data_IF_348310278813
#
_entry.id   IF_348310278813
#
_cell.length_a   1.000
_cell.length_b   1.000
_cell.length_c   1.000
_cell.angle_alpha   90.00
_cell.angle_beta   90.00
_cell.angle_gamma   90.00
#
_symmetry.space_group_name_H-M   'P 1'
#
loop_
_entity.id
_entity.type
_entity.pdbx_description
1 polymer ?
#
# COMPACT_ATOMS: atom_id res chain seq x y z
N UNK A 1 16.52 -55.46 -38.24
CA UNK A 1 17.59 -54.70 -37.28
C UNK A 1 17.48 -53.21 -36.95
N UNK A 2 18.50 -52.54 -38.06
CA UNK A 2 18.78 -51.30 -37.77
C UNK A 2 17.98 -50.23 -38.36
N UNK A 3 17.34 -50.74 -39.53
CA UNK A 3 15.90 -50.15 -39.52
C UNK A 3 14.58 -49.60 -38.47
N UNK A 4 14.15 -50.79 -37.75
CA UNK A 4 13.80 -50.40 -36.54
C UNK A 4 14.74 -50.06 -35.25
N UNK A 5 15.58 -49.82 -35.18
CA UNK A 5 16.20 -48.90 -34.62
C UNK A 5 16.03 -47.26 -34.92
N UNK A 6 16.39 -46.89 -36.15
CA UNK A 6 16.29 -45.43 -36.74
C UNK A 6 14.93 -45.22 -36.74
N UNK A 7 13.76 -46.03 -36.54
CA UNK A 7 12.08 -45.26 -36.14
C UNK A 7 12.25 -45.07 -34.74
N UNK A 8 12.70 -46.14 -33.89
CA UNK A 8 12.29 -46.16 -32.50
C UNK A 8 12.83 -44.73 -32.32
N UNK A 9 14.19 -44.62 -32.58
CA UNK A 9 14.78 -43.37 -32.20
C UNK A 9 14.17 -41.77 -32.80
N UNK A 10 14.07 -41.84 -34.07
CA UNK A 10 12.52 -40.92 -34.50
C UNK A 10 11.46 -39.99 -33.46
N UNK A 11 10.57 -41.59 -33.05
CA UNK A 11 9.38 -41.48 -32.19
C UNK A 11 10.46 -41.02 -31.10
N UNK A 12 11.46 -41.45 -30.06
CA UNK A 12 11.87 -40.88 -29.36
C UNK A 12 11.92 -39.25 -29.70
N UNK A 13 12.87 -39.12 -30.27
CA UNK A 13 13.04 -37.45 -30.23
C UNK A 13 11.49 -36.59 -30.70
N UNK A 14 10.66 -37.03 -31.20
CA UNK A 14 9.35 -36.50 -32.00
C UNK A 14 8.45 -36.37 -30.33
N UNK A 15 8.63 -37.09 -29.03
CA UNK A 15 7.83 -36.93 -28.03
C UNK A 15 8.94 -36.39 -27.30
N UNK A 16 10.35 -36.30 -27.03
CA UNK A 16 10.83 -35.25 -26.66
C UNK A 16 10.87 -34.14 -26.68
N UNK A 17 10.46 -34.04 -27.96
CA UNK A 17 10.37 -32.50 -28.61
C UNK A 17 8.96 -31.75 -27.94
N UNK A 18 7.75 -32.98 -27.99
CA UNK A 18 6.48 -32.39 -27.69
C UNK A 18 6.54 -32.06 -26.29
N UNK A 19 7.37 -33.14 -25.80
CA UNK A 19 7.32 -32.74 -24.44
C UNK A 19 8.12 -31.48 -23.65
N UNK A 20 9.14 -30.95 -25.08
CA UNK A 20 9.54 -29.50 -24.50
C UNK A 20 8.93 -28.32 -24.67
N UNK A 21 7.85 -29.04 -25.70
CA UNK A 21 7.26 -27.65 -26.16
C UNK A 21 5.93 -27.39 -25.30
N UNK A 22 5.58 -28.47 -25.06
CA UNK A 22 4.06 -28.89 -23.77
C UNK A 22 4.45 -28.01 -22.30
N UNK A 23 5.75 -28.30 -21.92
CA UNK A 23 6.57 -27.64 -20.80
C UNK A 23 6.93 -26.24 -21.08
N UNK A 24 7.10 -25.90 -22.30
CA UNK A 24 7.35 -24.46 -22.12
C UNK A 24 5.66 -23.91 -22.49
N UNK A 25 5.02 -24.28 -23.05
CA UNK A 25 4.03 -23.62 -23.08
C UNK A 25 3.15 -23.64 -21.56
N UNK A 26 3.47 -24.76 -21.03
CA UNK A 26 2.80 -24.64 -19.54
C UNK A 26 3.84 -23.88 -18.53
N UNK A 27 4.83 -23.51 -19.13
CA UNK A 27 5.77 -22.42 -18.27
C UNK A 27 5.15 -20.85 -18.22
N UNK A 28 4.38 -20.86 -19.36
CA UNK A 28 4.23 -19.48 -20.16
C UNK A 28 2.73 -18.74 -19.53
N UNK A 29 1.96 -19.90 -19.28
CA UNK A 29 0.63 -20.24 -19.04
C UNK A 29 0.58 -20.05 -17.59
N UNK A 30 1.69 -21.02 -16.67
CA UNK A 30 2.02 -20.76 -15.40
C UNK A 30 2.46 -19.65 -14.98
N UNK A 31 3.08 -18.71 -16.24
CA UNK A 31 3.88 -17.08 -15.26
C UNK A 31 2.32 -16.79 -15.25
N UNK A 32 1.47 -16.73 -15.82
CA UNK A 32 0.37 -15.75 -16.18
C UNK A 32 -0.56 -15.49 -14.60
N UNK A 33 -0.72 -17.14 -14.23
CA UNK A 33 -1.09 -17.60 -13.03
C UNK A 33 -0.43 -16.93 -11.68
N UNK A 34 0.58 -17.39 -11.84
CA UNK A 34 1.75 -16.72 -10.81
C UNK A 34 2.15 -15.22 -11.03
N UNK A 35 1.00 -14.01 -11.99
CA UNK A 35 1.36 -12.87 -11.53
C UNK A 35 0.97 -12.67 -10.27
N UNK A 36 1.58 -12.74 -8.92
CA UNK A 36 1.84 -12.61 -7.62
C UNK A 36 1.59 -10.96 -7.35
N UNK A 37 -0.01 -10.35 -7.55
CA UNK A 37 -0.39 -9.29 -7.22
C UNK A 37 0.89 -9.12 -5.86
N UNK A 38 1.80 -7.64 -6.32
CA UNK A 38 2.83 -7.74 -4.91
C UNK A 38 2.20 -8.02 -3.73
N UNK A 39 2.89 -8.62 -2.71
CA UNK A 39 2.55 -9.39 -1.27
C UNK A 39 2.49 -7.70 -0.53
N UNK A 40 1.20 -7.42 -0.71
CA UNK A 40 0.98 -6.36 0.22
C UNK A 40 1.74 -4.71 0.16
N UNK A 41 0.58 -4.06 -0.24
CA UNK A 41 1.20 -2.64 -0.23
C UNK A 41 0.70 -2.16 0.91
N UNK A 42 1.74 -0.93 1.29
CA UNK A 42 1.27 0.17 2.65
C UNK A 42 0.69 1.23 1.82
N UNK A 43 -0.25 1.78 2.47
CA UNK A 43 -0.50 3.30 2.31
C UNK A 43 0.22 4.26 3.32
N UNK A 44 0.87 5.31 2.45
CA UNK A 44 1.19 6.26 3.09
C UNK A 44 0.60 7.89 3.11
N UNK A 45 -0.38 8.20 3.70
CA UNK A 45 -1.10 9.54 3.71
C UNK A 45 -0.78 10.49 4.62
N UNK A 46 -0.12 11.28 4.21
CA UNK A 46 0.12 12.80 4.69
C UNK A 46 -0.39 12.86 5.34
N UNK A 47 0.01 13.92 6.91
CA UNK A 47 -0.74 14.91 7.49
C UNK A 47 0.29 15.78 7.77
N UNK A 48 0.72 16.98 7.12
CA UNK A 48 1.17 17.69 6.51
C UNK A 48 0.45 19.30 6.94
N UNK A 49 1.15 20.27 7.30
CA UNK A 49 1.45 21.90 7.85
C UNK A 49 -0.11 21.89 8.49
N UNK A 50 -0.81 22.87 8.44
CA UNK A 50 -2.00 23.33 9.45
C UNK A 50 -3.39 22.18 8.76
N UNK A 51 -3.69 22.06 9.92
CA UNK A 51 -5.31 21.17 9.87
C UNK A 51 -6.39 21.49 9.96
N UNK A 52 -7.36 21.61 9.19
CA UNK A 52 -8.97 22.70 8.75
C UNK A 52 -9.60 21.37 8.24
N UNK A 53 -10.81 21.92 8.81
CA UNK A 53 -12.11 20.86 8.11
C UNK A 53 -12.29 21.07 6.50
N UNK A 54 -12.19 21.75 6.22
CA UNK A 54 -12.75 21.92 4.27
C UNK A 54 -12.30 23.04 3.69
N UNK A 55 -11.50 23.04 2.96
CA UNK A 55 -10.67 24.36 1.50
C UNK A 55 -9.92 23.70 0.88
N UNK A 56 -9.85 24.82 -0.03
CA UNK A 56 -9.26 24.53 -1.31
C UNK A 56 -7.80 25.06 -0.85
N UNK A 57 -6.47 24.70 -1.03
CA UNK A 57 -5.19 25.56 -0.42
C UNK A 57 -5.79 26.73 -2.05
N UNK A 58 -5.55 27.72 -1.65
CA UNK A 58 -5.73 28.94 -2.84
C UNK A 58 -3.98 29.09 -2.33
N UNK A 59 -3.21 28.71 -3.29
CA UNK A 59 -1.77 29.41 -3.19
C UNK A 59 -0.78 28.55 -2.50
N UNK A 60 -0.71 27.27 -2.54
CA UNK A 60 0.51 26.55 -2.44
C UNK A 60 1.22 26.08 -1.06
N UNK A 61 0.28 26.57 -0.46
CA UNK A 61 0.66 26.17 1.08
C UNK A 61 0.27 24.58 1.32
N UNK A 62 1.14 24.17 2.49
CA UNK A 62 1.37 23.03 2.74
C UNK A 62 0.02 22.57 3.84
N UNK A 63 -0.72 21.94 3.50
CA UNK A 63 -1.94 21.88 4.72
C UNK A 63 -3.07 20.38 4.65
N UNK A 64 -3.45 20.17 5.63
CA UNK A 64 -4.24 18.89 5.79
C UNK A 64 -6.08 18.79 5.83
N UNK A 65 -6.81 19.04 4.75
CA UNK A 65 -8.32 18.95 5.05
C UNK A 65 -8.53 17.51 5.56
N UNK A 66 -9.67 17.45 6.78
CA UNK A 66 -9.59 16.57 7.31
C UNK A 66 -10.87 15.72 6.38
N UNK A 67 -11.54 16.50 5.29
CA UNK A 67 -12.20 15.57 4.35
C UNK A 67 -11.42 14.99 3.19
N UNK A 68 -10.42 15.58 3.00
CA UNK A 68 -9.06 14.64 1.98
C UNK A 68 -8.72 13.63 2.83
N UNK A 69 -8.26 14.07 3.84
CA UNK A 69 -7.59 12.97 4.57
C UNK A 69 -8.69 11.64 4.87
N UNK A 70 -9.79 11.92 5.43
CA UNK A 70 -10.54 10.70 5.33
C UNK A 70 -10.95 9.70 4.28
N UNK A 71 -10.89 10.84 2.85
CA UNK A 71 -11.47 10.17 1.96
C UNK A 71 -10.59 9.50 1.64
N UNK A 72 -8.75 9.69 1.48
CA UNK A 72 -7.88 8.81 1.37
C UNK A 72 -7.54 7.78 2.33
N UNK A 73 -7.85 7.65 3.69
CA UNK A 73 -7.90 6.84 4.21
C UNK A 73 -8.84 5.65 4.18
N UNK A 74 -10.11 6.12 3.87
CA UNK A 74 -11.38 4.93 3.62
C UNK A 74 -10.72 4.23 2.54
N UNK A 75 -10.17 4.90 0.95
CA UNK A 75 -9.62 4.52 0.12
C UNK A 75 -9.05 3.34 0.56
N UNK A 76 -7.61 3.24 0.97
CA UNK A 76 -6.67 2.50 1.41
C UNK A 76 -7.52 1.42 2.44
N UNK A 77 -8.03 1.34 3.69
CA UNK A 77 -8.45 1.13 4.30
C UNK A 77 -9.64 -0.13 3.86
N UNK A 78 -10.41 0.55 3.01
CA UNK A 78 -11.17 -0.72 1.65
C UNK A 78 -10.27 -1.36 0.48
N UNK A 79 -9.21 -1.02 0.43
CA UNK A 79 -8.10 -2.02 -0.68
C UNK A 79 -8.10 -2.84 -0.24
N UNK A 80 -7.98 -4.40 -0.27
CA UNK A 80 -7.58 -5.45 0.17
C UNK A 80 -6.55 -5.54 -0.71
N UNK A 81 -5.17 -4.94 -1.35
CA UNK A 81 -4.08 -5.21 -1.83
C UNK A 81 -3.42 -4.24 -0.42
N UNK A 82 -4.20 -3.36 0.63
CA UNK A 82 -3.61 -2.81 1.20
C UNK A 82 -3.24 -3.38 2.06
N UNK A 83 -2.33 -3.33 3.13
CA UNK A 83 -1.96 -4.33 4.75
C UNK A 83 -1.82 -3.49 5.73
N UNK A 84 -1.58 -2.25 5.36
CA UNK A 84 -0.83 -1.57 6.59
C UNK A 84 -1.05 0.02 6.38
N UNK A 85 -1.48 0.96 7.03
CA UNK A 85 -1.68 2.45 6.78
C UNK A 85 -0.31 3.23 7.27
N UNK A 86 0.80 4.33 7.16
CA UNK A 86 1.31 4.49 7.48
C UNK A 86 1.15 6.10 7.17
N UNK A 87 0.86 7.08 8.71
CA UNK A 87 -0.03 8.16 8.39
C UNK A 87 1.51 8.94 8.99
N UNK A 88 1.76 9.76 7.43
CA UNK A 88 3.48 10.48 7.81
C UNK A 88 3.01 12.23 8.25
N UNK A 89 3.51 12.09 9.68
CA UNK A 89 3.27 13.52 10.03
C UNK A 89 4.27 14.86 10.05
N UNK A 90 3.86 15.57 9.88
CA UNK A 90 4.79 16.64 9.54
C UNK A 90 3.74 18.17 10.08
N UNK A 91 3.06 18.37 10.89
CA UNK A 91 2.09 19.26 11.15
C UNK A 91 2.19 19.44 12.66
N UNK A 92 2.08 21.12 13.10
CA UNK A 92 1.79 22.01 14.18
C UNK A 92 0.45 21.81 14.43
N UNK A 93 -0.45 21.19 14.20
CA UNK A 93 -1.66 21.16 14.16
C UNK A 93 -2.69 22.10 13.85
N UNK A 94 -3.91 22.12 14.60
CA UNK A 94 -4.83 23.28 13.39
C UNK A 94 -6.21 23.31 14.63
N UNK A 95 -7.19 23.47 13.38
CA UNK A 95 -8.47 22.75 13.73
C UNK A 95 -8.51 21.73 14.80
N UNK A 96 -9.61 21.96 16.11
CA UNK A 96 -9.89 20.68 16.81
C UNK A 96 -10.73 20.47 16.24
N UNK A 97 -11.78 20.14 15.61
CA UNK A 97 -12.73 19.90 14.95
C UNK A 97 -12.27 19.14 13.50
N UNK A 98 -11.23 19.71 12.79
CA UNK A 98 -10.84 18.58 11.78
C UNK A 98 -9.79 17.86 12.29
N UNK A 99 -9.21 18.04 13.86
CA UNK A 99 -8.22 16.89 14.42
C UNK A 99 -8.77 15.54 15.21
N UNK A 100 -9.92 16.54 15.59
CA UNK A 100 -10.64 15.05 16.10
C UNK A 100 -11.16 14.38 15.18
N UNK A 101 -11.75 14.55 14.03
CA UNK A 101 -12.44 13.84 12.62
C UNK A 101 -11.57 13.00 12.55
N UNK A 102 -10.29 13.46 11.89
CA UNK A 102 -9.21 12.67 11.96
C UNK A 102 -8.90 11.15 12.41
N UNK A 103 -9.10 11.51 13.88
CA UNK A 103 -8.43 10.53 14.78
C UNK A 103 -9.45 9.66 15.10
N UNK A 104 -10.74 10.02 15.24
CA UNK A 104 -11.64 9.39 15.30
C UNK A 104 -11.89 8.26 14.00
N UNK A 105 -11.34 8.96 12.74
CA UNK A 105 -11.86 7.92 11.52
C UNK A 105 -10.48 7.27 11.82
N UNK A 106 -8.84 7.67 12.29
CA UNK A 106 -7.82 6.34 12.21
C UNK A 106 -8.25 5.81 13.05
N UNK A 107 -8.72 5.72 14.34
CA UNK A 107 -9.44 4.61 15.40
C UNK A 107 -10.64 3.58 14.77
N UNK A 108 -11.02 4.06 14.15
CA UNK A 108 -12.35 3.23 13.40
C UNK A 108 -11.59 2.35 12.10
N UNK A 109 -10.37 2.34 11.90
CA UNK A 109 -9.75 2.10 10.44
C UNK A 109 -9.43 0.47 10.86
N UNK A 110 -9.81 -0.40 9.98
CA UNK A 110 -9.31 -2.03 10.54
C UNK A 110 -8.15 -2.52 10.23
N UNK A 111 -7.39 -1.87 9.37
CA UNK A 111 -5.76 -2.06 9.26
C UNK A 111 -5.18 -1.51 10.38
N UNK A 112 -3.67 -1.95 10.32
CA UNK A 112 -2.88 -1.42 11.07
C UNK A 112 -2.41 -0.23 10.73
N UNK A 113 -2.37 0.76 12.04
CA UNK A 113 -1.99 2.27 11.61
C UNK A 113 -0.83 2.66 12.45
N UNK A 114 0.37 3.43 11.53
CA UNK A 114 1.51 3.80 12.38
C UNK A 114 1.79 5.12 11.77
N UNK A 115 1.79 6.00 13.16
CA UNK A 115 1.66 7.01 13.04
C UNK A 115 3.26 7.45 12.82
N UNK A 116 4.06 8.04 11.85
CA UNK A 116 5.68 8.84 11.54
C UNK A 116 5.75 10.46 11.77
N UNK A 117 5.84 10.11 13.27
CA UNK A 117 6.31 12.47 13.11
C UNK A 117 7.82 12.22 13.03
N UNK A 118 7.89 13.19 11.84
CA UNK A 118 9.02 13.72 11.19
C UNK A 118 9.53 14.95 12.04
N UNK A 119 9.29 16.15 11.50
CA UNK A 119 9.72 17.35 12.42
C UNK A 119 8.97 18.05 13.21
N UNK A 120 7.70 17.74 13.38
CA UNK A 120 6.52 18.06 14.20
C UNK A 120 5.44 17.61 14.11
N UNK A 121 5.24 17.09 15.51
CA UNK A 121 3.75 16.28 15.87
C UNK A 121 2.99 16.91 16.64
N UNK A 122 2.68 18.06 16.88
CA UNK A 122 2.12 18.72 18.17
C UNK A 122 0.72 19.31 17.71
N UNK A 123 0.16 19.23 18.96
CA UNK A 123 -1.41 19.87 18.85
C UNK A 123 -1.74 18.94 18.24
N UNK A 124 -3.14 19.34 17.49
CA UNK A 124 -4.17 18.32 16.62
C UNK A 124 -3.28 17.33 15.82
N UNK A 125 -1.96 17.58 15.54
CA UNK A 125 -0.99 16.78 14.69
C UNK A 125 -0.75 15.45 15.76
N UNK A 126 -0.56 15.31 16.72
CA UNK A 126 -0.50 14.74 17.88
C UNK A 126 -1.67 13.84 18.26
N UNK A 127 -2.50 14.54 18.16
CA UNK A 127 -3.97 13.90 18.52
C UNK A 127 -4.61 13.30 17.21
N UNK A 128 -4.51 13.78 16.10
CA UNK A 128 -3.93 12.35 14.83
C UNK A 128 -2.96 11.48 14.92
N UNK A 129 -2.08 11.29 15.54
CA UNK A 129 -0.68 10.15 15.95
C UNK A 129 -1.42 9.38 17.33
N UNK A 130 -2.29 10.11 17.92
CA UNK A 130 -2.53 9.67 19.43
C UNK A 130 -3.76 8.42 18.76
N UNK A 131 -4.36 8.36 17.93
CA UNK A 131 -5.10 7.31 17.32
C UNK A 131 -4.55 6.34 16.47
N UNK A 132 -3.21 6.07 16.43
CA UNK A 132 -3.03 5.52 15.34
C UNK A 132 -2.50 3.80 16.79
N UNK A 133 -2.38 2.55 16.24
CA UNK A 133 -1.60 1.51 17.08
C UNK A 133 -0.68 1.76 17.19
N UNK A 134 0.47 2.69 16.52
CA UNK A 134 1.84 2.92 17.12
C UNK A 134 1.91 4.11 16.47
N UNK A 135 2.98 4.98 17.51
CA UNK A 135 3.55 6.21 17.24
C UNK A 135 5.10 6.00 17.01
N UNK A 136 6.11 6.17 16.12
CA UNK A 136 7.52 6.43 16.19
C UNK A 136 7.78 8.33 15.55
N UNK A 137 8.71 8.40 16.03
CA UNK A 137 8.88 10.03 16.17
C UNK A 137 10.47 9.95 15.72
N UNK A 138 11.03 10.95 15.65
CA UNK A 138 12.58 11.28 15.21
C UNK A 138 12.87 11.78 16.46
N UNK A 139 14.04 11.52 17.47
CA UNK A 139 14.08 12.33 18.53
C UNK A 139 14.19 13.61 18.42
N UNK A 140 14.40 14.47 17.05
CA UNK A 140 14.20 15.91 17.27
C UNK A 140 13.33 16.44 17.00
N UNK A 141 12.06 15.70 16.87
CA UNK A 141 10.49 16.30 16.48
C UNK A 141 9.69 16.82 17.39
#
# INVERSE_FOLDING_TARGET
MKQEQKKRIKAALIILVIFFLVSFFFSSIFSLFISKEPIGNVALIPIKGIIYVDGVNSFGEITTSSTDFIEQLEKADKNPSIKAIVLDINSPGGSAVASKEIADKIKQTNKTTVAVIREVGASGGYWAASAADHIISNEMS
#
